data_IF_259273272239
#
_entry.id   IF_259273272239
#
_cell.length_a   1.000
_cell.length_b   1.000
_cell.length_c   1.000
_cell.angle_alpha   90.00
_cell.angle_beta   90.00
_cell.angle_gamma   90.00
#
_symmetry.space_group_name_H-M   'P 1'
#
loop_
_entity.id
_entity.type
_entity.pdbx_description
1 polymer ?
#
# COMPACT_ATOMS: atom_id res chain seq x y z
N UNK A 1 1.97 11.25 -14.93
CA UNK A 1 3.24 12.29 -13.71
C UNK A 1 2.22 12.08 -12.47
N UNK A 2 2.81 12.00 -11.61
CA UNK A 2 2.15 12.77 -10.27
C UNK A 2 2.93 13.80 -9.67
N UNK A 3 3.42 15.01 -9.59
CA UNK A 3 3.77 16.24 -8.92
C UNK A 3 3.15 16.38 -7.71
N UNK A 4 4.06 16.68 -6.94
CA UNK A 4 4.13 16.62 -5.66
C UNK A 4 5.17 17.63 -4.92
N UNK A 5 4.16 18.79 -4.22
CA UNK A 5 5.10 19.44 -3.21
C UNK A 5 5.03 19.10 -2.08
N UNK A 6 6.20 19.23 -1.47
CA UNK A 6 6.31 19.02 0.13
C UNK A 6 6.62 19.58 1.17
N UNK A 7 6.16 19.67 2.55
CA UNK A 7 6.91 20.60 3.67
C UNK A 7 7.97 19.87 3.72
N UNK A 8 8.54 20.81 5.21
CA UNK A 8 9.38 19.97 5.47
C UNK A 8 9.52 18.66 6.19
N UNK A 9 8.52 18.26 6.77
CA UNK A 9 7.87 17.11 7.18
C UNK A 9 7.97 16.24 6.68
N UNK A 10 7.56 16.19 5.40
CA UNK A 10 6.89 15.50 4.26
C UNK A 10 5.71 15.34 3.91
N UNK A 11 4.70 16.43 4.51
CA UNK A 11 3.38 16.22 4.18
C UNK A 11 2.89 17.26 3.05
N UNK A 12 2.32 16.52 1.65
CA UNK A 12 2.05 17.52 0.71
C UNK A 12 1.15 18.32 1.13
N UNK A 13 1.74 19.06 0.23
CA UNK A 13 1.10 20.99 -0.01
C UNK A 13 0.23 21.15 -0.94
N UNK A 14 1.15 20.47 -2.09
CA UNK A 14 -0.12 20.86 -3.36
C UNK A 14 0.58 19.18 -4.77
N UNK A 15 -0.12 19.42 -5.42
CA UNK A 15 -0.15 17.67 -6.41
C UNK A 15 -0.71 18.46 -7.55
N UNK A 16 -0.03 17.16 -8.56
CA UNK A 16 -0.55 18.19 -10.00
C UNK A 16 -0.76 16.74 -10.73
N UNK A 17 -1.60 16.06 -11.28
CA UNK A 17 -1.84 14.94 -12.42
C UNK A 17 -1.09 15.46 -13.73
N UNK A 18 -0.11 15.19 -14.67
CA UNK A 18 0.54 15.49 -15.51
C UNK A 18 0.82 14.41 -16.64
N UNK A 19 0.43 14.64 -18.04
CA UNK A 19 0.93 14.05 -18.93
C UNK A 19 2.39 14.13 -19.48
N UNK A 20 3.23 12.85 -19.31
CA UNK A 20 5.17 13.50 -18.95
C UNK A 20 5.70 12.19 -19.96
N UNK A 21 6.84 13.25 -20.47
CA UNK A 21 8.00 11.98 -21.38
C UNK A 21 9.28 11.66 -20.13
N UNK A 22 8.91 10.56 -19.66
CA UNK A 22 10.24 10.60 -18.85
C UNK A 22 11.41 9.89 -19.29
N UNK A 23 12.48 9.85 -19.12
CA UNK A 23 13.97 9.00 -19.36
C UNK A 23 14.35 7.94 -18.27
N UNK A 24 14.53 6.76 -18.54
CA UNK A 24 14.89 5.91 -16.67
C UNK A 24 16.65 6.10 -17.34
N UNK A 25 16.61 6.18 -16.17
CA UNK A 25 18.31 7.03 -15.93
C UNK A 25 19.37 5.30 -14.94
N UNK A 26 18.25 4.80 -14.62
CA UNK A 26 19.20 2.92 -14.21
C UNK A 26 17.93 2.81 -13.47
N UNK A 27 18.37 0.81 -14.15
CA UNK A 27 17.18 0.40 -13.89
C UNK A 27 17.29 0.10 -12.52
N UNK A 28 16.80 -0.25 -10.97
CA UNK A 28 16.93 0.16 -9.85
C UNK A 28 16.60 -1.40 -9.56
N UNK A 29 17.50 -1.79 -9.06
CA UNK A 29 16.81 -3.39 -7.76
C UNK A 29 17.10 -3.21 -6.88
N UNK A 30 16.29 -3.50 -5.69
CA UNK A 30 16.07 -3.08 -4.21
C UNK A 30 17.07 -3.65 -3.97
N UNK A 31 17.65 -5.05 -4.08
CA UNK A 31 18.47 -5.58 -3.35
C UNK A 31 20.20 -4.85 -3.70
N UNK A 32 20.28 -4.17 -4.85
CA UNK A 32 21.61 -3.13 -4.70
C UNK A 32 21.41 -1.63 -4.61
N UNK A 33 20.22 -1.19 -4.17
CA UNK A 33 20.05 -0.23 -3.54
C UNK A 33 19.67 -0.28 -2.25
N UNK A 34 19.58 -1.43 -1.68
CA UNK A 34 19.46 -1.63 0.22
C UNK A 34 21.19 -2.00 0.14
N UNK A 35 22.21 -2.42 -0.72
CA UNK A 35 23.64 -2.82 -0.44
C UNK A 35 24.65 -1.38 -0.35
N UNK A 36 23.54 -0.40 -1.00
CA UNK A 36 24.28 1.22 -1.19
C UNK A 36 23.84 1.60 -0.05
N UNK A 37 22.52 1.76 0.74
CA UNK A 37 22.25 2.36 1.59
C UNK A 37 23.22 1.77 2.99
N UNK A 38 23.43 0.49 3.02
CA UNK A 38 24.25 -0.65 3.92
C UNK A 38 25.47 0.01 3.84
N UNK A 39 26.15 0.87 2.59
CA UNK A 39 27.82 0.88 2.45
C UNK A 39 28.43 -0.66 2.26
N UNK A 40 27.83 -1.64 1.63
CA UNK A 40 27.94 -2.82 1.29
C UNK A 40 28.37 -2.40 -0.26
N UNK A 41 27.82 -1.75 -0.93
CA UNK A 41 27.98 -2.18 -2.71
C UNK A 41 29.33 -1.70 -3.07
N UNK A 42 29.92 -2.57 -3.99
CA UNK A 42 31.21 -2.57 -4.13
C UNK A 42 31.60 -1.07 -5.30
N UNK A 43 32.74 -1.57 -5.21
CA UNK A 43 32.97 -0.15 -6.88
C UNK A 43 32.22 -0.42 -7.80
N UNK A 44 32.21 -1.19 -8.69
CA UNK A 44 31.32 -1.81 -9.90
C UNK A 44 30.04 -1.20 -9.80
N UNK A 45 28.99 -1.73 -8.70
CA UNK A 45 27.31 -1.05 -8.50
C UNK A 45 27.68 0.25 -8.55
N UNK A 46 28.51 0.68 -7.55
CA UNK A 46 28.48 2.28 -7.08
C UNK A 46 28.15 3.02 -8.65
N UNK A 47 29.36 2.56 -9.29
CA UNK A 47 29.55 3.09 -10.70
C UNK A 47 28.24 3.14 -11.63
N UNK A 48 27.51 1.73 -11.66
CA UNK A 48 26.15 1.76 -11.95
C UNK A 48 25.18 2.87 -12.10
N UNK A 49 25.23 3.45 -10.55
CA UNK A 49 24.08 4.01 -9.73
C UNK A 49 24.78 5.71 -9.77
N UNK A 50 25.74 5.69 -10.36
CA UNK A 50 26.54 6.78 -10.44
C UNK A 50 25.52 8.15 -11.00
N UNK A 51 24.68 8.01 -12.35
CA UNK A 51 23.75 8.81 -12.34
C UNK A 51 22.56 9.05 -11.60
N UNK A 52 22.13 8.29 -10.36
CA UNK A 52 21.34 8.97 -9.58
C UNK A 52 22.06 8.65 -8.24
N UNK A 53 23.40 8.98 -8.01
CA UNK A 53 24.50 8.73 -6.65
C UNK A 53 23.40 10.01 -5.80
N UNK A 54 23.30 11.27 -6.49
CA UNK A 54 23.15 12.01 -5.14
C UNK A 54 20.89 12.35 -4.76
N UNK A 55 20.56 11.49 -5.57
CA UNK A 55 19.05 11.55 -5.69
C UNK A 55 19.16 10.65 -4.42
N UNK A 56 19.42 9.39 -4.01
CA UNK A 56 18.50 7.97 -3.15
C UNK A 56 19.20 8.57 -2.18
N UNK A 57 20.18 9.47 -1.36
CA UNK A 57 19.93 9.81 0.02
C UNK A 57 19.43 10.67 0.44
N UNK A 58 18.17 11.52 -0.82
CA UNK A 58 17.73 12.63 -0.88
C UNK A 58 16.28 11.67 -0.56
N UNK A 59 16.10 10.69 -1.55
CA UNK A 59 14.87 9.58 -1.42
C UNK A 59 14.93 9.07 -0.31
N UNK A 60 15.70 8.52 0.63
CA UNK A 60 16.00 7.58 1.43
C UNK A 60 15.75 8.67 2.62
N UNK A 61 16.00 10.36 2.83
CA UNK A 61 15.34 11.22 3.81
C UNK A 61 14.32 11.24 3.68
N UNK A 62 13.34 11.56 2.75
CA UNK A 62 12.07 11.29 2.32
C UNK A 62 11.24 10.18 2.60
N UNK A 63 11.57 9.43 2.74
CA UNK A 63 11.49 8.29 3.06
C UNK A 63 11.09 7.60 4.10
N UNK A 64 11.93 8.19 5.12
CA UNK A 64 12.12 8.52 6.38
C UNK A 64 11.31 9.30 7.25
N UNK A 65 10.89 10.37 6.61
CA UNK A 65 9.82 11.23 7.14
C UNK A 65 8.11 10.97 6.72
N UNK A 66 8.64 10.47 5.49
CA UNK A 66 7.42 9.42 4.92
C UNK A 66 6.70 8.57 6.32
N UNK A 67 7.63 7.66 6.42
CA UNK A 67 7.36 6.49 7.40
C UNK A 67 6.64 6.78 9.02
N UNK A 68 7.64 8.11 9.25
CA UNK A 68 7.27 8.98 10.81
C UNK A 68 5.74 8.98 10.36
N UNK A 69 5.23 10.13 9.52
CA UNK A 69 3.83 10.01 9.44
C UNK A 69 2.92 9.38 9.31
N UNK A 70 3.60 8.09 8.47
CA UNK A 70 2.38 6.72 8.33
C UNK A 70 2.65 6.25 10.00
N UNK A 71 3.21 5.93 10.51
CA UNK A 71 3.38 5.96 11.99
C UNK A 71 2.49 6.63 12.72
N UNK A 72 2.43 7.85 13.14
CA UNK A 72 2.30 8.95 13.57
C UNK A 72 0.09 8.92 13.26
N UNK A 73 -0.09 8.92 12.14
CA UNK A 73 -1.63 8.50 11.88
C UNK A 73 -1.99 6.98 11.79
N UNK A 74 -1.17 5.89 12.77
CA UNK A 74 -1.35 4.76 13.27
C UNK A 74 -1.89 3.82 11.99
N UNK A 75 -0.91 4.24 10.86
CA UNK A 75 -1.28 2.99 9.69
C UNK A 75 -0.94 1.60 10.32
N UNK A 76 -1.69 0.66 10.39
CA UNK A 76 -1.04 -1.14 11.13
C UNK A 76 -0.07 -1.83 9.53
N UNK A 77 1.13 -2.12 10.57
CA UNK A 77 2.30 -2.37 10.10
C UNK A 77 1.89 -3.62 10.15
N UNK A 78 1.49 -4.40 9.38
CA UNK A 78 1.04 -6.06 9.54
C UNK A 78 1.80 -7.12 8.61
N UNK A 79 3.10 -6.85 8.88
CA UNK A 79 3.83 -7.87 8.28
C UNK A 79 3.79 -9.44 8.11
N UNK A 80 2.82 -9.27 6.60
CA UNK A 80 2.80 -11.21 6.26
C UNK A 80 3.91 -11.63 5.67
N UNK A 81 3.90 -12.44 6.94
CA UNK A 81 5.18 -13.54 6.65
C UNK A 81 5.13 -13.68 5.50
N UNK A 82 5.65 -13.55 3.98
CA UNK A 82 5.72 -14.09 3.20
C UNK A 82 6.54 -14.75 2.76
N UNK A 83 6.73 -15.94 2.60
CA UNK A 83 7.62 -16.97 2.43
C UNK A 83 8.01 -16.62 0.64
N UNK A 84 9.36 -17.01 0.91
CA UNK A 84 9.69 -17.50 -0.55
C UNK A 84 10.36 -18.56 -0.52
N UNK A 85 9.74 -19.58 -1.60
CA UNK A 85 11.02 -20.78 -2.31
C UNK A 85 11.91 -20.30 -3.18
N UNK A 86 12.32 -20.94 -2.39
CA UNK A 86 14.13 -21.08 -3.42
C UNK A 86 13.99 -22.15 -4.10
N UNK A 87 13.71 -22.24 -5.25
CA UNK A 87 13.90 -23.11 -6.17
C UNK A 87 15.49 -23.66 -6.78
N UNK A 88 15.52 -25.12 -7.58
CA UNK A 88 17.06 -25.47 -7.60
C UNK A 88 16.30 -24.97 -9.12
N UNK A 89 17.96 -25.37 -9.90
CA UNK A 89 18.28 -25.37 -11.85
C UNK A 89 16.83 -25.88 -12.41
N UNK A 90 16.21 -27.34 -11.52
CA UNK A 90 14.97 -27.56 -12.02
C UNK A 90 13.90 -27.15 -11.81
N UNK A 91 13.58 -26.06 -11.27
CA UNK A 91 12.77 -25.59 -10.36
C UNK A 91 11.76 -26.01 -9.21
N UNK A 92 12.95 -27.44 -8.81
CA UNK A 92 12.29 -27.87 -7.18
C UNK A 92 12.74 -27.27 -6.58
N UNK A 93 11.14 -26.92 -5.12
CA UNK A 93 11.37 -26.07 -4.59
C UNK A 93 12.49 -26.96 -3.13
N UNK A 94 13.66 -26.31 -2.72
CA UNK A 94 14.78 -26.63 -1.80
C UNK A 94 14.71 -26.07 -0.54
N UNK A 95 14.09 -25.28 -0.23
CA UNK A 95 14.05 -24.12 1.15
C UNK A 95 12.83 -23.26 0.66
N UNK A 96 12.34 -22.70 1.79
CA UNK A 96 11.16 -21.90 2.10
C UNK A 96 12.00 -20.33 3.33
N UNK A 97 12.13 -19.47 2.91
CA UNK A 97 12.83 -18.92 3.27
C UNK A 97 11.50 -17.44 3.25
N UNK A 98 11.58 -16.81 4.97
CA UNK A 98 10.93 -15.72 5.20
C UNK A 98 11.64 -14.47 4.08
N UNK A 99 10.47 -13.95 3.28
CA UNK A 99 11.04 -13.06 2.39
C UNK A 99 11.00 -11.45 3.38
N UNK A 100 12.49 -11.01 3.15
CA UNK A 100 12.98 -9.72 4.29
C UNK A 100 12.63 -8.64 3.22
N UNK A 101 11.99 -7.43 3.67
CA UNK A 101 11.44 -6.13 2.96
C UNK A 101 12.92 -5.40 3.37
N UNK A 102 13.37 -5.00 2.58
CA UNK A 102 15.00 -4.15 2.53
C UNK A 102 14.10 -2.55 2.78
N UNK A 103 15.05 -1.93 2.86
CA UNK A 103 14.98 -0.50 3.15
C UNK A 103 14.03 0.19 1.66
N UNK A 104 14.70 -0.27 0.92
CA UNK A 104 14.54 0.35 -0.40
C UNK A 104 13.03 -0.12 -1.07
N UNK A 105 12.84 -1.30 -0.55
CA UNK A 105 11.40 -1.57 -0.76
C UNK A 105 10.34 -1.00 0.08
N UNK A 106 10.32 -0.74 1.23
CA UNK A 106 9.85 0.28 2.23
C UNK A 106 9.60 2.21 1.63
N UNK A 107 10.62 2.17 1.01
CA UNK A 107 10.88 3.44 0.31
C UNK A 107 9.54 3.75 -0.52
N UNK A 108 10.27 2.99 -1.76
CA UNK A 108 9.20 2.60 -3.08
C UNK A 108 7.50 2.94 -2.67
N UNK A 109 7.47 1.89 -1.74
CA UNK A 109 5.50 1.46 -0.93
C UNK A 109 5.30 2.96 -0.62
N UNK A 110 6.24 3.77 0.41
CA UNK A 110 5.59 4.83 0.74
C UNK A 110 5.45 5.86 -0.32
N UNK A 111 6.34 6.02 -1.75
CA UNK A 111 6.35 6.82 -2.44
C UNK A 111 4.74 6.34 -3.35
N UNK A 112 4.56 5.34 -3.29
CA UNK A 112 3.35 4.97 -4.26
C UNK A 112 1.85 5.01 -3.42
N UNK A 113 2.18 4.94 -2.15
CA UNK A 113 1.13 5.46 -1.15
C UNK A 113 0.62 6.68 -1.03
N UNK A 114 2.11 7.45 -1.84
CA UNK A 114 1.29 9.50 -1.79
C UNK A 114 1.08 9.51 -2.58
N UNK A 115 1.40 8.92 -4.01
CA UNK A 115 0.76 9.15 -5.28
C UNK A 115 -0.84 8.66 -5.10
N UNK A 116 -0.83 7.13 -4.54
CA UNK A 116 -2.42 6.42 -4.37
C UNK A 116 -3.10 7.50 -3.80
N UNK A 117 -3.17 7.85 -2.62
CA UNK A 117 -3.87 8.99 -2.14
C UNK A 117 -4.02 10.16 -2.56
N UNK A 118 -2.80 10.61 -3.28
CA UNK A 118 -2.86 11.97 -3.80
C UNK A 118 -4.06 11.71 -5.09
N UNK A 119 -4.07 10.69 -5.52
CA UNK A 119 -4.78 10.69 -7.00
C UNK A 119 -6.52 10.43 -6.29
N UNK A 120 -6.45 9.70 -5.14
CA UNK A 120 -8.10 10.01 -4.61
C UNK A 120 -8.16 11.08 -4.10
N UNK A 121 -7.39 11.77 -3.62
CA UNK A 121 -7.79 13.35 -2.91
C UNK A 121 -8.03 14.20 -4.15
N UNK A 122 -7.38 13.60 -5.08
CA UNK A 122 -8.10 14.62 -6.47
C UNK A 122 -9.13 14.38 -6.83
N UNK A 123 -9.81 13.10 -6.77
CA UNK A 123 -10.83 12.25 -7.32
C UNK A 123 -11.80 12.79 -7.01
N UNK A 124 -11.68 12.93 -5.20
CA UNK A 124 -12.88 13.40 -4.65
C UNK A 124 -12.73 14.94 -4.76
N UNK A 125 -11.73 15.76 -4.43
CA UNK A 125 -11.80 17.39 -4.82
C UNK A 125 -12.62 17.55 -5.98
N UNK A 126 -12.39 16.54 -7.01
CA UNK A 126 -13.39 17.22 -8.62
C UNK A 126 -14.55 16.31 -8.47
N UNK A 127 -14.82 15.24 -7.62
CA UNK A 127 -16.27 14.56 -7.90
C UNK A 127 -16.56 13.17 -8.96
N UNK A 128 -14.63 12.94 -9.31
CA UNK A 128 -15.10 12.06 -10.64
C UNK A 128 -15.34 11.22 -10.01
N UNK A 129 -15.66 10.26 -10.98
CA UNK A 129 -16.15 8.51 -11.35
C UNK A 129 -15.23 8.17 -11.12
N UNK A 130 -14.76 7.66 -9.83
CA UNK A 130 -13.64 6.30 -9.90
C UNK A 130 -13.69 5.61 -9.21
N UNK A 131 -12.10 4.60 -8.70
CA UNK A 131 -12.39 3.22 -8.45
C UNK A 131 -11.35 3.47 -7.19
N UNK A 132 -11.54 3.81 -6.26
CA UNK A 132 -11.16 3.51 -4.54
C UNK A 132 -10.83 2.22 -4.32
N UNK A 133 -9.95 2.14 -3.76
CA UNK A 133 -9.49 1.02 -2.70
C UNK A 133 -10.06 1.20 -0.97
N UNK A 134 -11.26 0.30 -0.92
CA UNK A 134 -11.68 0.94 0.34
C UNK A 134 -11.36 -0.17 1.61
N UNK A 135 -11.20 -0.17 2.50
CA UNK A 135 -10.98 -0.97 4.05
C UNK A 135 -11.60 0.00 4.94
N UNK A 136 -12.65 -1.24 5.19
CA UNK A 136 -13.53 -0.46 6.69
C UNK A 136 -13.36 -0.83 8.09
N UNK A 137 -13.85 -0.50 8.76
CA UNK A 137 -13.22 -0.69 10.09
C UNK A 137 -14.17 -1.87 10.39
N UNK A 138 -13.21 -2.63 11.32
CA UNK A 138 -14.21 -3.98 11.68
C UNK A 138 -14.96 -3.89 12.05
N UNK A 139 -16.27 -4.82 11.80
CA UNK A 139 -17.45 -4.66 12.40
C UNK A 139 -17.61 -5.84 13.86
N UNK A 140 -18.58 -5.32 14.70
CA UNK A 140 -19.26 -5.22 16.11
C UNK A 140 -18.24 -7.23 16.23
N UNK A 141 -18.77 -8.25 16.10
CA UNK A 141 -18.43 -9.16 15.66
C UNK A 141 -16.93 -9.67 15.91
N UNK A 142 -16.45 -9.03 14.74
CA UNK A 142 -14.98 -9.43 14.63
C UNK A 142 -14.11 -8.96 15.59
N UNK A 143 -14.72 -7.54 16.48
CA UNK A 143 -13.88 -6.81 17.38
C UNK A 143 -14.29 -7.66 18.63
N UNK A 144 -15.14 -8.32 18.97
CA UNK A 144 -15.32 -8.88 20.12
C UNK A 144 -14.96 -10.21 20.36
N UNK A 145 -14.76 -11.06 18.93
CA UNK A 145 -13.62 -12.32 18.93
C UNK A 145 -12.37 -11.69 19.11
N UNK A 146 -11.83 -10.71 18.75
CA UNK A 146 -10.07 -9.91 19.17
C UNK A 146 -10.05 -9.91 20.47
N UNK A 147 -11.54 -9.23 21.10
CA UNK A 147 -10.85 -9.12 22.44
C UNK A 147 -10.86 -10.44 23.28
N UNK A 148 -11.22 -11.13 22.94
CA UNK A 148 -11.67 -12.52 23.04
C UNK A 148 -10.45 -13.72 23.54
N UNK A 149 -9.67 -13.57 22.33
CA UNK A 149 -8.49 -13.52 21.90
C UNK A 149 -7.38 -13.23 22.82
N UNK A 150 -7.29 -12.14 22.81
CA UNK A 150 -6.68 -10.98 23.80
C UNK A 150 -6.62 -11.60 24.69
N UNK A 151 -7.65 -11.66 25.82
CA UNK A 151 -7.70 -12.23 26.76
C UNK A 151 -7.54 -13.59 27.20
N UNK A 152 -7.94 -14.44 26.00
CA UNK A 152 -7.48 -16.00 26.24
C UNK A 152 -5.60 -16.01 26.01
N UNK A 153 -5.04 -14.57 25.40
CA UNK A 153 -3.41 -14.92 25.34
C UNK A 153 -3.19 -14.24 26.43
N UNK A 154 -3.29 -13.40 27.26
CA UNK A 154 -3.18 -13.10 28.42
C UNK A 154 -2.85 -11.82 28.26
N UNK A 155 -3.15 -11.15 27.23
CA UNK A 155 -2.60 -9.50 26.46
C UNK A 155 -4.11 -8.89 27.37
N UNK A 156 -3.08 -7.75 28.47
CA UNK A 156 -3.43 -6.66 28.98
C UNK A 156 -4.09 -5.80 27.75
N UNK A 157 -5.15 -5.64 26.84
CA UNK A 157 -5.43 -4.18 26.21
C UNK A 157 -6.57 -3.84 26.19
N UNK A 158 -7.08 -2.64 26.28
CA UNK A 158 -8.47 -2.09 26.52
C UNK A 158 -8.32 -1.05 25.60
N UNK A 159 -9.27 -1.33 24.65
CA UNK A 159 -10.37 -0.09 23.64
C UNK A 159 -10.84 1.23 24.59
N UNK A 160 -10.08 2.47 23.99
CA UNK A 160 -11.24 3.19 24.49
C UNK A 160 -12.43 3.10 24.01
N UNK A 161 -13.25 2.77 23.00
CA UNK A 161 -14.83 2.55 22.87
C UNK A 161 -14.33 1.25 21.73
N UNK A 162 -15.83 1.04 22.19
CA UNK A 162 -16.37 -0.26 21.07
C UNK A 162 -15.56 -0.57 19.64
N UNK A 163 -15.21 0.21 19.21
CA UNK A 163 -14.82 -0.27 18.13
C UNK A 163 -12.70 0.43 17.96
N UNK A 164 -12.11 -0.25 17.95
CA UNK A 164 -10.69 0.13 18.06
C UNK A 164 -10.29 1.10 17.19
N UNK A 165 -9.63 1.85 17.56
CA UNK A 165 -8.97 3.15 16.72
C UNK A 165 -7.85 1.92 15.73
N UNK A 166 -7.63 2.95 14.52
CA UNK A 166 -5.98 2.17 13.82
C UNK A 166 -4.45 2.16 15.15
N UNK A 167 -4.88 3.88 15.65
CA UNK A 167 -3.40 4.05 16.80
C UNK A 167 -3.57 3.05 17.97
N UNK A 168 -5.01 2.53 18.43
CA UNK A 168 -4.64 1.25 19.37
C UNK A 168 -4.10 -0.01 18.81
N UNK A 169 -4.75 -0.09 17.77
CA UNK A 169 -4.04 -1.17 17.09
C UNK A 169 -2.85 -1.40 16.84
N UNK A 170 -1.86 -0.45 16.19
CA UNK A 170 -1.20 -0.14 15.88
C UNK A 170 -0.10 0.01 17.22
N UNK A 171 -0.93 0.10 17.71
CA UNK A 171 0.49 0.03 19.45
C UNK A 171 0.09 -1.65 19.79
N UNK A 172 -0.97 -2.04 19.85
CA UNK A 172 -1.01 -3.56 20.27
C UNK A 172 0.12 -3.83 19.54
N UNK A 173 0.02 -3.98 18.04
CA UNK A 173 1.41 -4.52 17.06
C UNK A 173 2.56 -4.52 17.66
N UNK A 174 2.70 -2.92 17.53
CA UNK A 174 4.15 -2.86 18.34
C UNK A 174 4.58 -3.12 19.59
N UNK A 175 3.62 -2.98 20.53
CA UNK A 175 4.09 -3.53 22.03
C UNK A 175 4.01 -4.82 21.82
N UNK A 176 3.67 -6.06 21.06
CA UNK A 176 3.92 -7.90 20.69
C UNK A 176 4.91 -7.92 20.07
N UNK A 177 5.38 -6.92 19.23
CA UNK A 177 6.74 -7.32 18.09
C UNK A 177 7.81 -8.00 19.16
N UNK A 178 8.45 -8.81 18.63
CA UNK A 178 9.49 -9.72 18.90
C UNK A 178 8.92 -10.37 20.70
N UNK A 179 8.06 -10.17 20.60
CA UNK A 179 7.80 -11.22 21.71
C UNK A 179 6.62 -12.73 21.40
N UNK A 180 6.88 -13.72 22.11
CA UNK A 180 5.99 -14.96 21.77
C UNK A 180 4.70 -14.76 21.44
N UNK A 181 4.01 -13.31 21.76
CA UNK A 181 2.68 -13.05 21.59
C UNK A 181 2.32 -11.94 20.40
N UNK A 182 3.48 -12.21 19.26
CA UNK A 182 3.68 -11.31 18.06
C UNK A 182 2.72 -11.78 17.04
N UNK A 183 3.21 -13.46 17.05
CA UNK A 183 2.07 -14.18 15.59
C UNK A 183 0.93 -14.41 16.01
N UNK A 184 0.48 -14.88 17.34
CA UNK A 184 -0.92 -15.36 17.74
C UNK A 184 -1.72 -13.64 17.75
N UNK A 185 -1.17 -12.62 17.94
CA UNK A 185 -2.13 -11.47 18.12
C UNK A 185 -1.99 -10.59 16.69
N UNK A 186 -0.99 -10.59 15.97
CA UNK A 186 -0.66 -9.91 14.64
C UNK A 186 -2.05 -11.14 13.92
N UNK A 187 -1.93 -12.39 14.01
CA UNK A 187 -3.19 -12.75 12.86
C UNK A 187 -4.13 -12.85 13.66
N UNK A 188 -4.72 -12.45 14.62
CA UNK A 188 -5.46 -12.01 15.31
C UNK A 188 -6.62 -10.80 15.11
N UNK A 189 -5.40 -9.41 14.99
CA UNK A 189 -6.14 -8.74 14.71
C UNK A 189 -5.99 -8.54 12.68
N UNK A 190 -5.39 -9.34 12.04
CA UNK A 190 -5.24 -9.73 10.86
C UNK A 190 -6.59 -9.70 10.54
N UNK A 191 -6.88 -11.32 11.01
CA UNK A 191 -8.16 -12.03 10.96
C UNK A 191 -9.42 -11.04 11.30
N UNK A 192 -9.39 -10.11 12.40
CA UNK A 192 -10.61 -9.18 12.74
C UNK A 192 -11.00 -8.19 11.66
N UNK A 193 -9.82 -7.73 10.81
CA UNK A 193 -10.16 -6.70 9.84
C UNK A 193 -11.15 -7.18 8.47
N UNK A 194 -12.04 -6.29 8.06
CA UNK A 194 -12.41 -6.23 6.41
C UNK A 194 -11.72 -6.58 5.58
N UNK A 195 -12.33 -7.36 4.59
CA UNK A 195 -11.52 -7.45 3.60
C UNK A 195 -11.72 -6.07 2.61
N UNK A 196 -10.38 -5.59 2.10
CA UNK A 196 -10.49 -4.53 1.40
C UNK A 196 -10.73 -4.64 -0.21
N UNK A 197 -11.98 -3.52 -0.63
CA UNK A 197 -12.26 -4.01 -2.26
C UNK A 197 -12.28 -2.82 -2.78
N UNK A 198 -13.00 -2.26 -4.25
CA UNK A 198 -12.87 -1.56 -5.25
C UNK A 198 -14.21 -1.29 -5.04
N UNK A 199 -14.68 0.52 -4.61
CA UNK A 199 -16.13 0.76 -4.61
C UNK A 199 -15.64 1.96 -5.65
N UNK A 200 -16.69 2.99 -5.98
CA UNK A 200 -17.04 3.80 -7.08
C UNK A 200 -17.04 5.02 -5.79
N UNK A 201 -17.04 4.64 -4.39
CA UNK A 201 -17.68 5.42 -3.11
C UNK A 201 -16.38 5.74 -2.46
N UNK A 202 -15.58 6.83 -2.34
CA UNK A 202 -14.71 7.19 -1.15
C UNK A 202 -15.17 6.64 0.39
N UNK A 203 -14.88 5.74 0.99
CA UNK A 203 -15.20 5.31 2.36
C UNK A 203 -14.11 4.88 3.61
N UNK A 204 -13.14 5.54 2.70
CA UNK A 204 -11.78 5.43 3.58
C UNK A 204 -11.29 4.11 3.45
N UNK A 205 -9.59 4.15 3.88
CA UNK A 205 -8.47 3.00 3.95
C UNK A 205 -8.59 2.97 5.52
N UNK A 206 -9.32 1.84 6.31
CA UNK A 206 -9.03 1.72 7.58
C UNK A 206 -7.45 1.37 8.27
N UNK A 207 -7.04 -0.05 7.18
CA UNK A 207 -5.68 0.00 7.52
C UNK A 207 -4.48 0.71 7.58
N UNK A 208 -4.76 1.53 6.61
CA UNK A 208 -3.81 2.81 6.16
C UNK A 208 -3.74 3.75 6.81
N UNK A 209 -5.43 3.96 7.48
CA UNK A 209 -5.48 5.08 8.26
C UNK A 209 -5.34 6.43 7.26
N UNK A 210 -5.60 5.99 6.14
CA UNK A 210 -6.34 6.89 5.03
C UNK A 210 -8.23 7.34 5.03
N UNK A 211 -8.09 9.08 4.55
CA UNK A 211 -9.58 9.08 4.24
C UNK A 211 -9.99 8.37 2.96
N UNK A 212 -8.79 9.23 2.14
CA UNK A 212 -9.15 8.82 0.70
C UNK A 212 -7.77 7.77 -0.32
N UNK A 213 -8.23 6.48 -0.67
CA UNK A 213 -7.13 6.20 -1.13
C UNK A 213 -7.87 5.13 -2.45
N UNK A 214 -6.94 4.92 -3.28
CA UNK A 214 -7.28 4.34 -4.60
C UNK A 214 -5.81 3.68 -5.14
N UNK A 215 -5.68 3.04 -5.92
CA UNK A 215 -4.49 2.32 -6.56
C UNK A 215 -4.24 2.79 -7.89
N UNK A 216 -3.56 3.17 -8.03
CA UNK A 216 -2.92 4.17 -8.70
C UNK A 216 -1.51 3.95 -9.37
N UNK A 217 -0.36 3.43 -9.17
CA UNK A 217 0.63 3.62 -9.38
C UNK A 217 1.23 2.17 -10.29
N UNK A 218 0.11 1.21 -10.37
CA UNK A 218 0.57 -0.16 -11.39
C UNK A 218 -0.23 -0.96 -11.90
N UNK A 219 -0.54 0.55 -12.88
CA UNK A 219 -1.57 0.08 -14.18
C UNK A 219 -1.10 -1.02 -15.06
N UNK A 220 -0.10 -1.37 -15.45
CA UNK A 220 0.58 -2.74 -15.82
C UNK A 220 0.29 -4.51 -15.32
N UNK A 221 -0.40 -4.10 -14.13
CA UNK A 221 -0.83 -6.18 -13.18
C UNK A 221 -2.15 -5.24 -12.81
N UNK A 222 -2.76 -4.21 -12.45
CA UNK A 222 -4.25 -3.97 -11.94
C UNK A 222 -4.99 -3.19 -12.89
N UNK A 223 -5.84 -3.69 -13.09
CA UNK A 223 -6.80 -2.94 -14.02
C UNK A 223 -7.71 -1.55 -13.34
N UNK A 224 -8.12 -1.95 -11.83
CA UNK A 224 -8.71 -0.37 -11.51
C UNK A 224 -7.26 0.86 -11.53
N UNK A 225 -6.34 0.47 -11.46
CA UNK A 225 -5.03 1.34 -11.66
C UNK A 225 -5.64 1.80 -13.21
N UNK A 226 -5.81 1.00 -14.18
CA UNK A 226 -5.35 1.78 -16.03
C UNK A 226 -7.10 2.03 -15.67
N UNK A 227 -7.99 1.76 -15.18
CA UNK A 227 -9.27 2.63 -15.72
C UNK A 227 -8.99 3.88 -14.77
N UNK A 228 -8.37 4.07 -13.80
CA UNK A 228 -8.27 5.46 -13.04
C UNK A 228 -7.24 6.50 -14.32
N UNK A 229 -6.35 5.67 -14.54
CA UNK A 229 -5.29 6.16 -15.62
C UNK A 229 -6.32 6.88 -16.82
N UNK A 230 -7.32 6.21 -17.15
CA UNK A 230 -8.03 6.23 -18.75
C UNK A 230 -9.00 7.80 -17.93
N UNK A 231 -9.48 7.92 -16.94
CA UNK A 231 -10.16 8.99 -16.34
C UNK A 231 -9.33 10.27 -16.08
N UNK A 232 -7.94 10.12 -15.86
CA UNK A 232 -7.16 11.07 -15.10
C UNK A 232 -6.63 11.71 -16.41
N UNK A 233 -6.36 10.74 -17.48
CA UNK A 233 -5.78 11.16 -18.77
C UNK A 233 -6.55 12.06 -19.41
N UNK A 234 -8.40 11.63 -19.46
CA UNK A 234 -9.43 13.04 -20.10
C UNK A 234 -9.06 14.30 -19.31
N UNK A 235 -9.40 13.92 -18.21
CA UNK A 235 -8.63 15.14 -17.26
C UNK A 235 -7.67 16.11 -17.58
N UNK A 236 -6.30 15.16 -17.45
CA UNK A 236 -5.22 16.20 -18.09
C UNK A 236 -5.19 16.47 -19.41
N UNK A 237 -6.18 15.99 -20.33
CA UNK A 237 -6.44 17.14 -21.60
C UNK A 237 -7.40 17.47 -21.56
N UNK A 238 -8.53 17.89 -20.37
CA UNK A 238 -9.18 19.39 -20.49
C UNK A 238 -10.37 19.11 -20.57
N UNK A 239 -10.70 18.16 -20.61
CA UNK A 239 -12.35 17.57 -20.39
C UNK A 239 -12.92 17.84 -19.06
N UNK A 240 -13.75 19.23 -19.17
CA UNK A 240 -14.73 18.89 -18.01
C UNK A 240 -15.18 18.12 -17.57
N UNK A 241 -15.70 18.72 -16.26
CA UNK A 241 -15.65 17.42 -14.87
C UNK A 241 -17.26 16.88 -15.27
N UNK A 242 -18.04 17.47 -16.00
CA UNK A 242 -19.43 17.26 -16.22
C UNK A 242 -19.30 16.31 -17.12
N UNK A 243 -18.23 16.62 -18.16
CA UNK A 243 -18.12 15.49 -19.58
C UNK A 243 -17.56 14.12 -18.73
N UNK A 244 -16.48 14.23 -18.22
CA UNK A 244 -15.88 13.36 -17.08
C UNK A 244 -16.70 12.40 -16.81
N UNK A 245 -17.77 13.09 -15.85
CA UNK A 245 -19.12 12.16 -14.84
C UNK A 245 -20.03 11.76 -16.19
N UNK A 246 -20.35 11.85 -17.31
CA UNK A 246 -21.66 11.54 -18.11
C UNK A 246 -20.42 10.10 -18.65
N UNK A 247 -19.11 10.12 -18.97
CA UNK A 247 -18.37 9.56 -19.57
C UNK A 247 -18.22 7.91 -18.70
N UNK A 248 -17.78 8.45 -17.43
CA UNK A 248 -17.40 7.24 -16.81
C UNK A 248 -17.73 7.09 -15.38
N UNK A 249 -19.05 7.62 -15.03
CA UNK A 249 -19.99 7.19 -14.02
C UNK A 249 -20.48 5.61 -13.99
N UNK A 250 -20.84 5.12 -14.74
CA UNK A 250 -21.16 3.76 -15.11
C UNK A 250 -19.82 3.03 -15.49
N UNK A 251 -18.90 3.61 -16.31
CA UNK A 251 -17.79 2.44 -16.43
C UNK A 251 -16.82 2.35 -14.62
N UNK A 252 -17.27 3.69 -14.17
CA UNK A 252 -16.01 3.71 -12.50
C UNK A 252 -16.53 2.19 -11.73
N UNK A 253 -18.08 2.21 -11.66
CA UNK A 253 -19.24 1.36 -10.86
C UNK A 253 -18.40 -0.20 -11.48
N UNK A 254 -18.77 -0.28 -12.50
CA UNK A 254 -18.91 -2.00 -13.38
C UNK A 254 -17.54 -2.05 -12.58
N UNK A 255 -15.79 -1.21 -13.22
CA UNK A 255 -14.85 -1.28 -12.88
C UNK A 255 -14.88 -2.24 -11.46
N UNK A 256 -14.99 -1.08 -10.49
CA UNK A 256 -15.26 -1.60 -9.17
C UNK A 256 -15.61 -2.87 -8.74
N UNK A 257 -17.17 -3.26 -9.18
CA UNK A 257 -17.37 -4.22 -9.00
C UNK A 257 -16.75 -5.50 -9.74
N UNK A 258 -16.36 -5.54 -10.58
CA UNK A 258 -15.20 -6.49 -11.41
C UNK A 258 -13.67 -6.42 -11.05
N UNK A 259 -13.70 -5.94 -10.66
CA UNK A 259 -12.46 -5.68 -9.75
C UNK A 259 -11.85 -6.44 -8.66
N UNK A 260 -13.43 -6.19 -7.83
CA UNK A 260 -13.17 -6.80 -6.78
C UNK A 260 -13.63 -8.20 -6.40
N UNK A 261 -14.55 -8.98 -7.13
CA UNK A 261 -14.87 -10.39 -7.80
C UNK A 261 -13.93 -10.95 -8.12
N UNK A 262 -13.19 -9.96 -9.00
CA UNK A 262 -11.63 -10.65 -10.14
C UNK A 262 -10.39 -11.07 -8.92
N UNK A 263 -10.42 -10.41 -8.15
CA UNK A 263 -9.31 -10.22 -7.10
C UNK A 263 -9.28 -11.38 -6.52
N UNK A 264 -10.71 -11.65 -5.61
CA UNK A 264 -11.14 -12.88 -5.06
C UNK A 264 -10.67 -14.28 -5.89
N UNK A 265 -11.02 -14.19 -6.81
CA UNK A 265 -11.15 -15.43 -8.07
C UNK A 265 -9.86 -15.76 -7.68
N UNK A 266 -8.33 -14.90 -7.95
CA UNK A 266 -7.44 -14.72 -8.08
C UNK A 266 -6.97 -15.53 -6.80
N UNK A 267 -7.16 -14.66 -5.87
CA UNK A 267 -7.11 -15.11 -4.44
C UNK A 267 -7.15 -16.46 -3.86
N UNK A 268 -8.22 -17.00 -4.62
CA UNK A 268 -8.79 -18.27 -4.31
C UNK A 268 -7.76 -19.29 -5.56
N UNK A 269 -8.08 -18.73 -6.79
CA UNK A 269 -7.19 -19.68 -7.17
C UNK A 269 -5.42 -19.74 -7.09
N UNK A 270 -4.97 -18.91 -6.21
CA UNK A 270 -3.67 -18.59 -6.13
C UNK A 270 -3.16 -19.89 -4.81
N UNK A 271 -4.36 -19.51 -3.67
CA UNK A 271 -4.86 -20.83 -2.62
C UNK A 271 -4.77 -22.55 -2.99
N UNK A 272 -5.56 -22.36 -4.12
CA UNK A 272 -5.67 -23.63 -4.56
C UNK A 272 -4.55 -24.64 -4.96
N UNK A 273 -3.85 -23.28 -5.67
CA UNK A 273 -2.40 -23.93 -6.40
C UNK A 273 -1.55 -23.92 -4.94
N UNK A 274 -1.53 -23.38 -4.27
CA UNK A 274 -0.38 -23.21 -2.79
C UNK A 274 -0.88 -24.68 -2.22
N UNK A 275 -2.02 -24.98 -1.77
CA UNK A 275 -2.42 -26.45 -1.02
C UNK A 275 -2.14 -27.03 -2.24
N UNK A 276 -1.58 -27.44 -3.32
CA UNK A 276 -1.18 -28.49 -4.25
C UNK A 276 -0.07 -29.10 -4.03
#
# INVERSE_FOLDING_TARGET
>A
SCMMELDAAGRVVDYAFVKSVIRSRVKGVYKEVNAIFDGTADNALRQRYAAVAQELPLMRELYHKLAKLRAARGAMDIESGEAKLVLDEAGRCVDVVKRERGEAEQMIEEFMLLANSSAAALARRLKLPFVYRVHEAPDQERIEKLKQTLTAAGVDFHFAGDTPTTLELAKLLADTRGTNLERPVHTSVLRSMAKAKYEPQPKGHFGLALADYAHFTSPIRRYPDLAIHRILSDVCAGMDDGAVQKKYAQFAAEASVQSSEREVLAMTVERDVEDC
#
